data_IF_964614358066
#
_entry.id   IF_964614358066
#
_cell.length_a   1.000
_cell.length_b   1.000
_cell.length_c   1.000
_cell.angle_alpha   90.00
_cell.angle_beta   90.00
_cell.angle_gamma   90.00
#
_symmetry.space_group_name_H-M   'P 1'
#
loop_
_entity.id
_entity.type
_entity.pdbx_description
1 polymer ?
#
# COMPACT_ATOMS: atom_id res chain seq x y z
N UNK A 1 7.14 49.56 -33.52
CA UNK A 1 8.35 49.05 -33.54
C UNK A 1 8.50 48.30 -32.41
N UNK A 2 8.58 49.74 -31.15
CA UNK A 2 9.37 49.36 -29.76
C UNK A 2 8.10 48.67 -29.50
N UNK A 3 6.99 48.80 -29.53
CA UNK A 3 5.26 48.38 -29.07
C UNK A 3 5.08 47.19 -29.32
N UNK A 4 6.08 46.27 -30.59
CA UNK A 4 5.87 44.78 -31.17
C UNK A 4 6.62 44.31 -29.41
N UNK A 5 8.16 44.88 -29.95
CA UNK A 5 9.01 44.40 -28.83
C UNK A 5 8.77 43.70 -27.31
N UNK A 6 7.77 45.12 -26.56
CA UNK A 6 7.46 45.05 -25.26
C UNK A 6 6.50 43.55 -25.39
N UNK A 7 5.62 44.28 -26.47
CA UNK A 7 4.54 42.40 -26.51
C UNK A 7 5.17 40.94 -26.55
N UNK A 8 5.87 40.63 -27.17
CA UNK A 8 6.78 39.73 -27.44
C UNK A 8 7.47 39.43 -26.18
N UNK A 9 8.20 40.26 -25.42
CA UNK A 9 9.08 40.10 -23.96
C UNK A 9 8.07 39.23 -23.19
N UNK A 10 7.14 40.28 -23.38
CA UNK A 10 5.89 40.10 -22.30
C UNK A 10 5.61 38.71 -22.14
N UNK A 11 5.11 38.48 -23.75
CA UNK A 11 4.75 36.96 -23.98
C UNK A 11 5.59 35.87 -23.29
N UNK A 12 6.68 36.04 -23.84
CA UNK A 12 8.05 35.32 -23.34
C UNK A 12 7.83 35.11 -21.81
N UNK A 13 8.05 36.15 -20.81
CA UNK A 13 8.32 35.69 -19.26
C UNK A 13 6.98 35.83 -18.63
N UNK A 14 5.62 35.64 -19.52
CA UNK A 14 4.74 34.88 -18.57
C UNK A 14 4.70 33.22 -18.99
N UNK A 15 4.68 32.96 -20.86
CA UNK A 15 5.17 31.58 -20.75
C UNK A 15 6.54 30.88 -20.05
N UNK A 16 7.27 31.08 -19.96
CA UNK A 16 8.56 31.25 -18.94
C UNK A 16 7.98 30.74 -17.17
N UNK A 17 7.52 31.69 -16.53
CA UNK A 17 6.25 31.52 -15.29
C UNK A 17 5.44 30.78 -15.58
N UNK A 18 4.57 30.56 -16.63
CA UNK A 18 4.32 29.19 -16.37
C UNK A 18 4.68 28.05 -16.79
N UNK A 19 5.73 27.69 -16.99
CA UNK A 19 6.49 26.28 -16.89
C UNK A 19 7.48 26.26 -15.65
N UNK A 20 7.24 27.36 -14.75
CA UNK A 20 7.81 27.11 -13.46
C UNK A 20 7.38 26.61 -12.40
N UNK A 21 6.15 26.67 -12.80
CA UNK A 21 4.79 25.49 -11.80
C UNK A 21 5.06 24.08 -12.28
N UNK A 22 5.43 23.40 -13.21
CA UNK A 22 5.39 22.09 -14.04
C UNK A 22 6.58 21.22 -13.01
N UNK A 23 7.80 21.79 -12.71
CA UNK A 23 8.55 21.49 -11.72
C UNK A 23 8.09 22.02 -9.81
N UNK A 24 7.27 20.99 -9.44
CA UNK A 24 6.56 21.62 -8.10
C UNK A 24 7.57 21.07 -7.33
N UNK A 25 8.18 22.18 -7.12
CA UNK A 25 9.28 21.93 -6.16
C UNK A 25 8.48 21.34 -4.71
N UNK A 26 8.65 20.23 -3.49
CA UNK A 26 8.43 19.58 -2.77
C UNK A 26 9.29 20.31 -1.30
N UNK A 27 8.77 21.73 -1.53
CA UNK A 27 9.65 22.19 -0.20
C UNK A 27 8.88 22.05 1.24
N UNK A 28 7.56 22.16 1.35
CA UNK A 28 6.72 21.49 1.93
C UNK A 28 6.99 20.03 2.59
N UNK A 29 6.92 19.32 1.01
CA UNK A 29 6.69 17.71 1.71
C UNK A 29 8.49 17.64 2.12
N UNK A 30 9.11 17.61 1.75
CA UNK A 30 10.68 17.60 2.50
C UNK A 30 10.55 18.01 3.96
N UNK A 31 10.37 19.18 3.61
CA UNK A 31 10.21 19.94 5.38
C UNK A 31 9.48 19.29 6.29
N UNK A 32 8.86 18.92 6.09
CA UNK A 32 7.53 17.78 6.89
C UNK A 32 7.82 16.29 6.96
N UNK A 33 8.72 15.74 6.17
CA UNK A 33 8.99 14.47 6.28
C UNK A 33 9.21 13.75 7.43
N UNK A 34 9.69 14.31 8.18
CA UNK A 34 10.00 13.77 9.15
C UNK A 34 9.19 14.17 10.23
N UNK A 35 8.37 14.69 10.39
CA UNK A 35 7.11 14.93 11.12
C UNK A 35 5.67 13.93 10.79
N UNK A 36 6.11 13.65 9.22
CA UNK A 36 5.23 12.54 8.50
C UNK A 36 5.38 11.36 8.67
N UNK A 37 6.69 11.04 9.24
CA UNK A 37 7.66 9.67 9.19
C UNK A 37 7.10 9.55 10.74
N UNK A 38 7.16 9.85 11.67
CA UNK A 38 6.69 10.29 12.90
C UNK A 38 6.11 9.87 13.73
N UNK A 39 4.31 11.06 13.00
CA UNK A 39 3.06 10.68 13.04
C UNK A 39 2.93 8.98 12.61
N UNK A 40 3.46 8.26 11.30
CA UNK A 40 2.92 7.21 10.50
C UNK A 40 3.74 6.24 11.72
N UNK A 41 4.75 6.30 12.01
CA UNK A 41 5.31 5.47 12.90
C UNK A 41 4.25 5.30 14.38
N UNK A 42 4.07 6.34 15.25
CA UNK A 42 2.83 6.37 16.25
C UNK A 42 1.84 5.61 15.67
N UNK A 43 1.41 5.84 15.02
CA UNK A 43 0.14 5.49 14.51
C UNK A 43 0.12 3.94 14.01
N UNK A 44 2.04 2.98 13.79
CA UNK A 44 1.85 1.56 13.81
C UNK A 44 2.55 1.40 14.75
N UNK A 45 2.99 2.03 16.04
CA UNK A 45 3.66 1.89 17.06
C UNK A 45 2.38 0.75 18.41
N UNK A 46 2.24 -0.68 17.95
CA UNK A 46 1.38 -0.87 19.14
C UNK A 46 2.08 -0.90 20.46
N UNK A 47 2.58 -0.87 21.10
CA UNK A 47 3.40 -0.40 22.34
C UNK A 47 4.78 0.37 22.47
N UNK A 48 4.20 1.51 22.72
CA UNK A 48 5.13 2.43 22.68
C UNK A 48 6.16 2.32 24.07
N UNK A 49 5.49 1.87 25.28
CA UNK A 49 6.43 1.51 26.15
C UNK A 49 7.53 0.19 26.20
N UNK A 50 7.10 -0.44 24.64
CA UNK A 50 8.30 -1.61 24.75
C UNK A 50 9.97 -1.71 25.34
N UNK A 51 10.21 -0.89 24.89
CA UNK A 51 12.02 -0.87 25.13
C UNK A 51 11.88 -0.95 26.56
N UNK A 52 10.88 -0.48 27.65
CA UNK A 52 11.29 -0.41 28.95
C UNK A 52 10.62 -1.71 29.71
N UNK A 53 10.44 -2.90 29.17
CA UNK A 53 9.61 -4.04 29.31
C UNK A 53 11.17 -4.88 29.01
N UNK A 54 11.40 -5.20 30.61
CA UNK A 54 12.29 -6.46 30.57
C UNK A 54 12.00 -8.00 30.53
N UNK A 55 10.63 -7.99 30.43
CA UNK A 55 10.67 -9.25 30.28
C UNK A 55 11.00 -10.42 28.93
N UNK A 56 11.32 -11.06 29.06
CA UNK A 56 11.81 -12.43 28.12
C UNK A 56 10.41 -12.08 27.35
N UNK A 57 10.77 -11.91 25.50
CA UNK A 57 10.05 -12.50 24.70
C UNK A 57 9.26 -13.72 24.75
N UNK A 58 7.76 -13.55 24.89
CA UNK A 58 6.94 -15.05 24.59
C UNK A 58 7.68 -15.49 23.49
N UNK A 59 8.08 -16.20 23.20
CA UNK A 59 8.50 -17.10 21.76
C UNK A 59 6.85 -17.22 21.20
N UNK A 60 7.54 -18.19 20.07
CA UNK A 60 5.97 -18.28 19.11
C UNK A 60 5.84 -19.83 19.79
N UNK A 61 4.33 -19.69 19.80
CA UNK A 61 3.91 -20.87 20.69
C UNK A 61 3.79 -22.15 19.67
N UNK A 62 3.84 -23.64 20.23
CA UNK A 62 3.67 -24.50 19.57
C UNK A 62 3.47 -24.62 18.49
N UNK A 63 2.01 -24.60 18.37
CA UNK A 63 1.18 -24.76 17.63
C UNK A 63 1.46 -23.72 16.10
N UNK A 64 1.97 -22.29 16.88
CA UNK A 64 1.96 -21.65 15.71
C UNK A 64 3.47 -21.82 14.72
N UNK A 65 4.30 -22.61 15.23
CA UNK A 65 5.79 -22.73 14.72
C UNK A 65 5.49 -23.74 14.12
N UNK A 66 4.42 -24.88 14.48
CA UNK A 66 4.29 -26.53 13.85
C UNK A 66 3.38 -25.35 12.62
N UNK A 67 2.48 -24.86 12.59
CA UNK A 67 1.81 -24.26 11.36
C UNK A 67 2.75 -23.45 10.43
N UNK A 68 3.58 -22.90 10.69
CA UNK A 68 4.79 -22.12 10.06
C UNK A 68 5.24 -22.94 9.02
N UNK A 69 6.16 -23.84 10.00
CA UNK A 69 6.71 -24.94 9.55
C UNK A 69 5.98 -25.59 8.63
N UNK A 70 4.90 -25.87 8.45
CA UNK A 70 4.05 -26.68 7.45
C UNK A 70 3.81 -25.67 6.25
N UNK A 71 3.50 -24.54 6.27
CA UNK A 71 2.99 -23.72 5.43
C UNK A 71 4.61 -23.91 4.37
N UNK A 72 5.91 -23.70 5.58
CA UNK A 72 6.84 -22.96 4.87
C UNK A 72 7.05 -24.74 3.25
N UNK A 73 6.74 -25.69 3.76
CA UNK A 73 6.90 -26.94 3.18
C UNK A 73 5.63 -26.48 2.15
N UNK A 74 4.78 -26.48 2.69
CA UNK A 74 3.65 -26.58 1.41
C UNK A 74 3.67 -25.29 0.01
N UNK A 75 4.72 -24.35 0.61
CA UNK A 75 4.73 -23.22 -0.53
C UNK A 75 5.62 -24.02 -1.63
N UNK A 76 6.56 -25.09 -1.78
CA UNK A 76 7.21 -25.44 -2.25
C UNK A 76 6.10 -26.50 -3.22
N UNK A 77 5.52 -27.22 -2.32
CA UNK A 77 4.72 -28.27 -3.47
C UNK A 77 3.31 -27.74 -3.73
N UNK A 78 2.96 -26.42 -3.24
CA UNK A 78 1.83 -25.74 -3.77
C UNK A 78 2.62 -24.48 -4.22
N UNK A 79 2.46 -24.29 -5.29
CA UNK A 79 2.63 -22.17 -5.47
C UNK A 79 1.55 -21.67 -5.06
N UNK A 80 1.34 -21.21 -4.32
CA UNK A 80 0.11 -19.87 -4.12
C UNK A 80 -0.50 -19.37 -5.66
N UNK A 81 -1.49 -19.69 -5.85
CA UNK A 81 -2.28 -19.48 -7.03
C UNK A 81 -2.24 -17.67 -7.20
N UNK A 82 -1.18 -17.10 -7.24
CA UNK A 82 -1.30 -15.39 -7.75
C UNK A 82 -2.89 -14.49 -8.13
N UNK A 83 -4.19 -14.35 -7.12
CA UNK A 83 -4.72 -14.12 -7.77
C UNK A 83 -4.49 -12.87 -8.83
N UNK A 84 -5.08 -12.54 -10.09
CA UNK A 84 -4.86 -11.98 -11.02
C UNK A 84 -5.39 -10.11 -10.14
N UNK A 85 -4.60 -9.22 -9.48
CA UNK A 85 -5.43 -8.60 -9.02
C UNK A 85 -5.34 -7.44 -9.89
N UNK A 86 -6.36 -7.47 -10.95
CA UNK A 86 -6.60 -6.33 -11.23
C UNK A 86 -8.31 -5.87 -11.81
N UNK A 87 -8.83 -5.84 -10.15
CA UNK A 87 -9.85 -5.21 -9.96
C UNK A 87 -10.29 -3.81 -9.97
N UNK A 88 -9.05 -3.22 -10.62
CA UNK A 88 -9.67 -2.01 -11.12
C UNK A 88 -10.93 -1.71 -11.99
N UNK A 89 -12.13 -1.47 -11.56
CA UNK A 89 -13.54 -1.58 -12.05
C UNK A 89 -13.91 -0.50 -12.88
N UNK A 90 -13.46 -0.79 -14.23
CA UNK A 90 -13.37 -0.58 -15.52
C UNK A 90 -14.21 -1.81 -16.01
N UNK A 91 -15.66 -1.64 -16.42
CA UNK A 91 -16.51 -2.81 -16.62
C UNK A 91 -15.75 -4.12 -17.38
N UNK A 92 -16.27 -5.34 -17.52
CA UNK A 92 -16.69 -6.31 -18.27
C UNK A 92 -18.41 -6.55 -17.86
N UNK A 93 -18.83 -6.13 -18.70
CA UNK A 93 -20.70 -6.58 -18.99
C UNK A 93 -20.24 -7.88 -19.79
N UNK A 94 -20.32 -9.29 -19.14
CA UNK A 94 -20.22 -10.43 -19.51
C UNK A 94 -20.48 -11.49 -18.73
N UNK A 95 -21.18 -11.82 -18.68
CA UNK A 95 -22.07 -13.21 -18.57
C UNK A 95 -21.47 -14.55 -17.87
N UNK A 96 -21.48 -14.86 -16.66
CA UNK A 96 -22.62 -15.83 -16.51
C UNK A 96 -21.92 -17.48 -16.02
N UNK A 97 -22.88 -18.16 -15.20
CA UNK A 97 -22.50 -19.67 -14.35
C UNK A 97 -21.76 -19.26 -13.21
N UNK A 98 -22.31 -19.25 -11.80
CA UNK A 98 -23.19 -21.12 -11.27
C UNK A 98 -22.41 -21.84 -11.32
N UNK A 99 -22.55 -21.70 -9.68
CA UNK A 99 -21.51 -22.89 -9.23
C UNK A 99 -21.74 -23.35 -7.70
N UNK A 100 -22.79 -22.90 -6.77
CA UNK A 100 -23.07 -23.37 -5.69
C UNK A 100 -22.89 -24.81 -5.59
N UNK A 101 -21.82 -24.90 -4.59
CA UNK A 101 -21.71 -26.68 -3.80
C UNK A 101 -21.93 -26.33 -2.42
N UNK A 102 -22.78 -27.11 -2.07
CA UNK A 102 -23.81 -27.39 -0.76
C UNK A 102 -21.97 -27.82 0.54
N UNK A 103 -22.27 -26.81 1.37
CA UNK A 103 -21.85 -27.38 2.81
C UNK A 103 -22.41 -28.54 3.16
N UNK A 104 -21.82 -30.03 3.19
CA UNK A 104 -22.50 -30.88 3.97
C UNK A 104 -22.02 -30.65 5.48
N UNK A 105 -23.24 -30.46 6.40
CA UNK A 105 -23.08 -30.26 7.56
C UNK A 105 -23.23 -32.07 8.19
N UNK A 106 -21.68 -32.25 8.29
CA UNK A 106 -21.74 -33.76 9.00
C UNK A 106 -21.79 -33.08 10.57
N UNK A 107 -22.49 -33.48 11.48
CA UNK A 107 -22.57 -33.59 13.03
C UNK A 107 -22.44 -34.98 13.35
N UNK A 108 -21.29 -34.96 13.90
CA UNK A 108 -20.31 -36.56 14.30
C UNK A 108 -20.57 -36.49 15.90
N UNK A 109 -21.82 -37.19 16.34
CA UNK A 109 -21.57 -36.96 17.86
C UNK A 109 -21.06 -38.28 18.44
N UNK A 110 -20.61 -37.66 20.06
CA UNK A 110 -20.11 -38.82 21.01
C UNK A 110 -18.73 -38.30 20.83
#
# INVERSE_FOLDING_TARGET
MHTSILKTILSALIASAAMAGCATRTPVLDEHFGEAVNAAKAQQTINPDAPMNTDPVAGVGGQAADAAVDRYHKSFTQPPITPNIFNIGIGSSGGGAGGSNAGNSASGTR
#
